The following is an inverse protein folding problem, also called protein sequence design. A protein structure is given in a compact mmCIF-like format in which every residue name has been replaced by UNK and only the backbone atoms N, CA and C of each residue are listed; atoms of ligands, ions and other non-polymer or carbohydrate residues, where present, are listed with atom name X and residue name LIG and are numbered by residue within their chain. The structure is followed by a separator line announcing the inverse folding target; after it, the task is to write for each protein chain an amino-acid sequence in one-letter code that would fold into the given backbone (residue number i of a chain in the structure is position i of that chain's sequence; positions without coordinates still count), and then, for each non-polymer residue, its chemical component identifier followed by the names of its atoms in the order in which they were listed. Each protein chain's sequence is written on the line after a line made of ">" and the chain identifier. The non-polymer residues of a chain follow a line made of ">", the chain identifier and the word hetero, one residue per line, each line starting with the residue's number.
data_IF_368139584718
#
_entry.id   IF_368139584718
#
_cell.length_a   1.000
_cell.length_b   1.000
_cell.length_c   1.000
_cell.angle_alpha   90.00
_cell.angle_beta   90.00
_cell.angle_gamma   90.00
#
_symmetry.space_group_name_H-M   'P 1'
#
loop_
_entity.id
_entity.type
_entity.pdbx_description
1 polymer ?
#
# COMPACT_ATOMS: atom_id res chain seq x y z
N UNK A 1 -16.23 -18.63 0.35
CA UNK A 1 -14.56 -18.31 -0.22
C UNK A 1 -13.63 -18.74 0.71
N UNK A 2 -12.61 -19.84 1.06
CA UNK A 2 -12.14 -19.85 1.16
C UNK A 2 -10.63 -19.20 1.58
N UNK A 3 -10.44 -18.33 2.36
CA UNK A 3 -9.70 -17.44 2.40
C UNK A 3 -7.87 -18.06 2.42
N UNK A 4 -7.68 -17.80 1.10
CA UNK A 4 -6.39 -18.13 0.68
C UNK A 4 -5.21 -17.46 1.03
N UNK A 5 -4.69 -18.32 1.81
CA UNK A 5 -3.37 -17.34 2.66
C UNK A 5 -2.05 -17.41 2.48
N UNK A 6 -1.85 -15.93 1.23
CA UNK A 6 -1.15 -16.07 0.75
C UNK A 6 0.29 -15.74 0.87
N UNK A 7 1.36 -15.41 1.48
CA UNK A 7 2.70 -15.49 1.67
C UNK A 7 3.42 -14.98 1.19
N UNK A 8 4.04 -13.78 1.57
CA UNK A 8 5.32 -12.93 0.65
C UNK A 8 6.25 -12.68 1.42
N UNK A 9 7.83 -12.84 0.88
CA UNK A 9 8.73 -12.50 1.68
C UNK A 9 8.83 -11.34 0.95
N UNK A 10 9.46 -9.91 1.51
CA UNK A 10 10.18 -8.79 1.39
C UNK A 10 11.77 -9.21 2.14
N UNK A 11 12.73 -8.43 1.65
CA UNK A 11 13.94 -8.44 1.87
C UNK A 11 14.29 -6.70 1.97
N UNK A 12 14.47 -6.40 3.38
CA UNK A 12 14.50 -4.96 3.82
C UNK A 12 16.12 -5.32 3.93
N UNK A 13 16.56 -3.88 4.15
CA UNK A 13 17.92 -3.61 5.09
C UNK A 13 18.00 -3.84 5.85
N UNK A 14 18.85 -3.39 7.10
CA UNK A 14 18.73 -3.38 8.10
C UNK A 14 18.25 -1.58 9.01
N UNK A 15 18.34 -1.16 8.42
CA UNK A 15 18.11 0.43 8.14
C UNK A 15 16.89 0.45 7.84
N UNK A 16 15.85 -0.06 6.97
CA UNK A 16 14.79 -0.28 6.85
C UNK A 16 13.96 -0.94 8.23
N UNK A 17 14.32 -2.14 8.58
CA UNK A 17 13.83 -2.72 9.33
C UNK A 17 13.69 -2.07 10.43
N UNK A 18 14.83 -0.94 10.70
CA UNK A 18 14.90 0.09 12.29
C UNK A 18 14.01 0.60 12.00
N UNK A 19 13.51 1.51 10.69
CA UNK A 19 12.80 2.41 10.70
C UNK A 19 10.71 1.59 10.74
N UNK A 20 11.40 0.72 10.03
CA UNK A 20 9.49 0.13 10.04
C UNK A 20 9.38 -0.06 11.47
N UNK A 21 10.07 -0.89 12.29
CA UNK A 21 9.82 -0.87 13.56
C UNK A 21 9.93 0.42 14.41
N UNK A 22 10.63 1.12 14.58
CA UNK A 22 9.81 2.74 14.91
C UNK A 22 8.70 3.29 14.75
N UNK A 23 8.51 3.16 13.26
CA UNK A 23 6.86 3.86 13.39
C UNK A 23 5.59 2.85 13.61
N UNK A 24 5.98 1.56 13.40
CA UNK A 24 4.77 0.40 14.18
C UNK A 24 4.74 0.63 15.49
N UNK A 25 6.16 0.83 16.74
CA UNK A 25 5.79 1.15 17.98
C UNK A 25 5.08 2.32 18.12
N UNK A 26 5.51 3.37 17.44
CA UNK A 26 5.08 4.70 17.62
C UNK A 26 3.32 4.70 17.03
N UNK A 27 2.91 3.63 16.47
CA UNK A 27 1.77 3.86 16.20
C UNK A 27 0.90 2.61 17.09
N UNK A 28 1.60 2.26 18.08
CA UNK A 28 0.86 0.67 18.79
C UNK A 28 0.77 -0.58 17.88
N UNK A 29 0.97 -0.64 16.86
CA UNK A 29 0.94 -1.39 15.84
C UNK A 29 2.25 -3.12 15.67
N UNK A 30 1.52 -3.69 15.17
CA UNK A 30 2.84 -4.99 14.67
C UNK A 30 3.59 -4.06 12.90
N UNK A 31 4.93 -4.56 13.35
CA UNK A 31 5.32 -3.85 11.89
C UNK A 31 4.93 -4.61 10.49
N UNK A 32 4.10 -6.21 10.50
CA UNK A 32 3.39 -6.95 9.86
C UNK A 32 1.97 -6.44 9.24
N UNK A 33 1.42 -5.54 10.23
CA UNK A 33 0.24 -4.95 10.03
C UNK A 33 0.31 -3.75 9.77
N UNK A 34 1.02 -3.15 9.71
CA UNK A 34 1.94 -1.48 9.51
C UNK A 34 2.10 -2.09 7.74
N UNK A 35 3.00 -3.34 7.36
CA UNK A 35 3.29 -3.28 6.61
C UNK A 35 1.83 -3.35 5.43
N UNK A 36 1.31 -4.19 5.90
CA UNK A 36 -0.11 -4.41 5.28
C UNK A 36 -0.58 -3.13 4.96
N UNK A 37 -1.09 -2.43 6.07
CA UNK A 37 -1.59 -0.72 5.60
C UNK A 37 -0.84 0.18 4.64
N UNK A 38 0.30 -0.05 4.45
CA UNK A 38 0.91 0.59 4.06
C UNK A 38 1.00 0.11 2.34
N UNK A 39 1.33 -1.42 2.08
CA UNK A 39 0.68 -1.68 1.00
C UNK A 39 -0.69 -1.49 0.35
N UNK A 40 -1.56 -1.61 1.42
CA UNK A 40 -3.24 -1.43 0.98
C UNK A 40 -3.34 0.62 0.61
N UNK A 41 -2.44 0.89 1.29
CA UNK A 41 -2.58 2.68 0.96
C UNK A 41 -2.15 2.85 -0.39
N UNK A 42 -1.32 2.62 -0.62
CA UNK A 42 -0.31 2.58 -1.94
C UNK A 42 -0.99 2.18 -3.26
N UNK A 43 -1.62 0.52 -2.76
CA UNK A 43 -2.48 0.31 -3.79
C UNK A 43 -3.56 0.76 -4.07
N UNK A 44 -5.05 1.93 -2.80
CA UNK A 44 -5.37 2.13 -3.26
C UNK A 44 -5.45 3.88 -3.89
N UNK A 45 -4.93 4.54 -3.36
CA UNK A 45 -3.80 5.78 -4.07
C UNK A 45 -3.69 5.83 -5.49
N UNK A 46 -2.79 4.52 -5.84
CA UNK A 46 -2.89 4.47 -7.27
C UNK A 46 -3.79 4.09 -8.02
N UNK A 47 -4.83 3.02 -7.36
CA UNK A 47 -6.32 3.02 -8.35
C UNK A 47 -7.23 4.28 -8.38
N UNK A 48 -7.41 4.85 -7.00
CA UNK A 48 -7.73 6.64 -7.48
C UNK A 48 -6.95 7.40 -8.09
N UNK A 49 -5.93 7.51 -8.36
CA UNK A 49 -5.11 8.43 -10.04
C UNK A 49 -5.65 7.94 -11.03
N UNK A 50 -5.47 6.38 -11.12
CA UNK A 50 -5.77 5.38 -12.55
C UNK A 50 -7.33 6.10 -12.81
N UNK A 51 -8.16 5.96 -12.13
CA UNK A 51 -9.39 6.60 -12.05
C UNK A 51 -9.62 7.93 -12.51
N UNK A 52 -8.98 8.74 -11.75
CA UNK A 52 -9.58 10.33 -11.72
C UNK A 52 -8.57 10.47 -13.62
N UNK A 53 -7.42 10.11 -13.49
CA UNK A 53 -6.39 9.70 -14.84
C UNK A 53 -7.50 9.55 -15.90
N UNK A 54 -8.56 8.26 -16.16
CA UNK A 54 -9.01 7.79 -16.92
C UNK A 54 -10.66 8.50 -16.91
N UNK A 55 -10.80 9.16 -15.87
CA UNK A 55 -12.06 10.40 -15.87
C UNK A 55 -11.91 11.47 -17.26
N UNK A 56 -10.87 12.12 -16.67
CA UNK A 56 -10.15 13.22 -17.14
C UNK A 56 -9.72 12.70 -19.48
N UNK A 57 -8.70 11.99 -19.43
CA UNK A 57 -9.30 11.46 -20.62
C UNK A 57 -10.52 11.21 -21.38
N UNK A 58 -11.65 10.51 -20.59
CA UNK A 58 -13.00 10.58 -21.56
C UNK A 58 -13.86 11.84 -21.42
N UNK A 59 -13.22 12.97 -20.69
CA UNK A 59 -13.78 14.60 -20.49
C UNK A 59 -12.94 15.32 -21.93
N UNK A 60 -11.73 14.78 -22.11
CA UNK A 60 -10.83 15.25 -23.17
C UNK A 60 -11.15 14.48 -24.35
N UNK A 61 -11.84 13.53 -24.57
CA UNK A 61 -12.36 12.85 -25.95
C UNK A 61 -13.86 13.35 -26.51
N UNK A 62 -14.57 13.91 -25.11
CA UNK A 62 -16.34 14.18 -25.16
C UNK A 62 -16.65 15.88 -25.43
N UNK A 63 -14.99 16.61 -25.36
CA UNK A 63 -14.83 17.78 -25.75
C UNK A 63 -14.09 18.02 -28.06
#
# INVERSE_FOLDING_TARGET
>A
MAKIDKRFQILFSEEEILLLKNEADKRGISQGELLRLALRNEITQKSDFTRIKALRTITELLD
#
